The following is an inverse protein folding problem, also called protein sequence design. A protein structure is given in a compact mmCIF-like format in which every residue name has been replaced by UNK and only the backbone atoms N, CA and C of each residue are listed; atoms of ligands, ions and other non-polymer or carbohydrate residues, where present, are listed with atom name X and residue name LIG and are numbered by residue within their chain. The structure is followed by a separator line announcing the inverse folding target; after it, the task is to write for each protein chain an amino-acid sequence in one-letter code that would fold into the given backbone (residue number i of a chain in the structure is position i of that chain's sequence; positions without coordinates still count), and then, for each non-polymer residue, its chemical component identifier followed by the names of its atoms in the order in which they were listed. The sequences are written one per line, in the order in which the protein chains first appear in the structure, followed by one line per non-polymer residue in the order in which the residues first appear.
data_IF_848485662966
#
_entry.id   IF_848485662966
#
_cell.length_a   1.000
_cell.length_b   1.000
_cell.length_c   1.000
_cell.angle_alpha   90.00
_cell.angle_beta   90.00
_cell.angle_gamma   90.00
#
_symmetry.space_group_name_H-M   'P 1'
#
loop_
_entity.id
_entity.type
_entity.pdbx_description
1 polymer ?
#
# COMPACT_ATOMS: atom_id res chain seq x y z
N UNK A 1 36.24 -10.48 42.85
CA UNK A 1 36.25 -9.77 41.52
C UNK A 1 35.91 -10.41 40.48
N UNK A 2 35.30 -10.05 39.44
CA UNK A 2 35.20 -10.92 37.85
C UNK A 2 35.29 -11.65 37.37
N UNK A 3 34.84 -12.72 37.22
CA UNK A 3 33.48 -12.28 35.85
C UNK A 3 34.61 -12.97 34.35
N UNK A 4 33.82 -14.07 33.89
CA UNK A 4 34.25 -13.58 32.05
C UNK A 4 33.60 -15.10 31.76
N UNK A 5 31.68 -15.23 31.96
CA UNK A 5 31.56 -15.75 31.00
C UNK A 5 31.88 -15.99 28.99
N UNK A 6 31.96 -16.57 28.70
CA UNK A 6 32.04 -16.62 27.02
C UNK A 6 30.70 -16.55 26.61
N UNK A 7 30.26 -15.55 25.99
CA UNK A 7 29.04 -15.13 25.46
C UNK A 7 29.49 -16.31 23.52
N UNK A 8 28.75 -17.56 23.53
CA UNK A 8 28.67 -17.60 22.20
C UNK A 8 27.66 -16.67 21.38
N UNK A 9 28.04 -16.29 20.35
CA UNK A 9 27.74 -15.38 19.00
C UNK A 9 27.02 -16.41 18.49
N UNK A 10 25.66 -16.66 18.30
CA UNK A 10 24.66 -17.54 17.23
C UNK A 10 24.52 -16.20 16.42
N UNK A 11 24.96 -16.94 14.83
CA UNK A 11 24.78 -16.02 13.44
C UNK A 11 23.06 -16.28 13.14
N UNK A 12 22.74 -15.29 13.28
CA UNK A 12 21.09 -15.07 12.71
C UNK A 12 21.57 -14.65 11.39
N UNK A 13 21.40 -16.18 10.36
CA UNK A 13 20.87 -15.95 9.20
C UNK A 13 19.41 -15.74 8.93
N UNK A 14 19.30 -14.06 8.61
CA UNK A 14 18.12 -13.59 7.82
C UNK A 14 17.93 -14.70 6.45
N UNK A 15 16.85 -15.49 6.23
CA UNK A 15 16.45 -16.12 5.12
C UNK A 15 15.61 -15.36 4.53
N UNK A 16 15.02 -15.40 2.91
CA UNK A 16 14.13 -14.42 2.60
C UNK A 16 12.63 -15.36 2.92
N UNK A 17 12.41 -14.32 3.92
CA UNK A 17 10.81 -14.86 4.25
C UNK A 17 9.64 -14.00 3.51
N UNK A 18 9.74 -13.63 2.34
CA UNK A 18 9.11 -13.31 1.57
C UNK A 18 7.42 -13.89 1.21
N UNK A 19 7.86 -15.20 0.87
CA UNK A 19 6.74 -16.31 0.71
C UNK A 19 6.21 -16.70 2.16
N UNK A 20 6.73 -16.85 3.20
CA UNK A 20 6.28 -17.48 4.44
C UNK A 20 5.65 -16.40 5.02
N UNK A 21 5.35 -14.92 4.98
CA UNK A 21 4.84 -13.85 5.36
C UNK A 21 3.65 -13.84 4.71
N UNK A 22 3.52 -14.05 3.80
CA UNK A 22 2.81 -14.24 2.81
C UNK A 22 1.44 -15.13 2.82
N UNK A 23 1.83 -16.39 3.22
CA UNK A 23 0.81 -17.71 3.83
C UNK A 23 0.80 -17.16 5.14
N UNK A 24 1.57 -16.64 6.09
CA UNK A 24 1.15 -16.39 7.49
C UNK A 24 0.28 -15.22 7.27
N UNK A 25 0.15 -14.24 7.04
CA UNK A 25 -0.63 -13.41 6.78
C UNK A 25 -2.20 -13.40 6.28
N UNK A 26 -1.85 -14.56 5.17
CA UNK A 26 -3.44 -15.06 4.52
C UNK A 26 -4.19 -15.72 5.40
N UNK A 27 -3.43 -16.81 6.53
CA UNK A 27 -3.94 -17.73 7.66
C UNK A 27 -4.47 -16.98 8.82
N UNK A 28 -3.70 -16.15 9.27
CA UNK A 28 -4.50 -14.97 10.01
C UNK A 28 -5.37 -14.09 9.46
N UNK A 29 -5.56 -13.54 8.36
CA UNK A 29 -6.97 -13.07 7.77
C UNK A 29 -8.19 -14.13 7.66
N UNK A 30 -7.82 -15.60 7.19
CA UNK A 30 -8.86 -16.40 7.13
C UNK A 30 -9.48 -16.59 8.69
N UNK A 31 -8.74 -16.91 9.33
CA UNK A 31 -8.89 -16.70 11.17
C UNK A 31 -9.79 -15.99 11.67
N UNK A 32 -9.54 -14.99 11.45
CA UNK A 32 -10.16 -13.59 12.09
C UNK A 32 -11.45 -13.64 11.26
N UNK A 33 -12.06 -13.42 10.11
CA UNK A 33 -12.54 -13.87 9.33
C UNK A 33 -13.68 -14.85 9.11
N UNK A 34 -13.34 -16.11 10.33
CA UNK A 34 -14.14 -17.52 10.40
C UNK A 34 -14.80 -16.33 12.01
N UNK A 35 -13.64 -15.89 12.81
CA UNK A 35 -14.17 -16.27 13.70
C UNK A 35 -15.50 -14.61 14.22
N UNK A 36 -15.02 -13.59 13.40
CA UNK A 36 -16.23 -12.38 12.85
C UNK A 36 -17.43 -12.67 11.96
N UNK A 37 -17.44 -13.62 11.20
CA UNK A 37 -18.34 -13.74 10.25
C UNK A 37 -19.20 -15.09 10.19
N UNK A 38 -18.68 -16.09 11.45
CA UNK A 38 -19.07 -17.35 11.65
C UNK A 38 -18.98 -18.12 10.41
N UNK A 39 -19.11 -20.09 10.28
CA UNK A 39 -19.03 -20.80 9.51
C UNK A 39 -20.89 -20.46 8.71
N UNK A 40 -20.61 -20.01 7.53
CA UNK A 40 -21.40 -19.83 6.16
C UNK A 40 -21.59 -21.01 6.22
N UNK A 41 -22.32 -22.06 6.63
CA UNK A 41 -23.20 -23.22 5.97
C UNK A 41 -23.40 -23.11 4.67
N UNK A 42 -22.31 -23.46 3.81
CA UNK A 42 -22.92 -22.77 2.04
C UNK A 42 -23.47 -24.61 1.63
N UNK A 43 -24.83 -24.78 1.47
CA UNK A 43 -26.04 -25.35 0.85
C UNK A 43 -25.88 -25.80 -0.62
N UNK A 44 -24.59 -25.56 -1.05
CA UNK A 44 -24.62 -25.91 -2.42
C UNK A 44 -22.96 -26.19 -2.79
N UNK A 45 -22.49 -27.15 -3.99
CA UNK A 45 -21.14 -27.74 -3.48
C UNK A 45 -20.14 -26.52 -4.29
N UNK A 46 -20.51 -25.22 -4.00
CA UNK A 46 -19.49 -23.96 -4.50
C UNK A 46 -19.03 -23.57 -3.32
N UNK A 47 -17.79 -23.85 -2.25
CA UNK A 47 -17.72 -22.60 -1.39
C UNK A 47 -17.33 -21.25 -1.85
N UNK A 48 -18.57 -20.26 -2.45
CA UNK A 48 -17.87 -19.21 -2.72
C UNK A 48 -17.47 -18.44 -1.47
N UNK A 49 -16.62 -17.89 -1.51
CA UNK A 49 -16.01 -17.15 -0.27
C UNK A 49 -16.89 -15.70 -0.45
N UNK A 50 -17.14 -14.84 0.43
CA UNK A 50 -17.81 -13.51 0.36
C UNK A 50 -16.71 -12.67 1.04
N UNK A 51 -16.32 -11.52 0.67
CA UNK A 51 -15.63 -10.04 0.87
C UNK A 51 -16.38 -9.30 1.54
N UNK A 52 -16.63 -8.42 2.33
CA UNK A 52 -16.40 -7.71 2.91
C UNK A 52 -15.27 -6.51 2.35
N UNK A 53 -15.66 -5.89 1.59
CA UNK A 53 -14.93 -4.90 0.63
C UNK A 53 -15.20 -3.23 0.69
N UNK A 54 -14.30 -2.65 1.22
CA UNK A 54 -14.27 -0.93 0.89
C UNK A 54 -14.22 -0.64 -0.66
N UNK A 55 -14.92 -0.67 -1.30
CA UNK A 55 -14.97 -0.28 -2.54
C UNK A 55 -14.41 0.93 -3.24
N UNK A 56 -14.04 1.94 -2.30
CA UNK A 56 -13.09 3.22 -2.97
C UNK A 56 -11.99 2.81 -2.17
N UNK A 57 -11.61 1.59 -1.42
CA UNK A 57 -10.05 1.73 -1.28
C UNK A 57 -9.60 0.70 -2.63
N UNK A 58 -10.30 0.19 -3.18
CA UNK A 58 -10.47 -0.78 -4.41
C UNK A 58 -10.22 -0.14 -6.28
N UNK A 59 -11.26 0.77 -5.92
CA UNK A 59 -11.39 1.65 -7.11
C UNK A 59 -9.42 2.79 -6.80
N UNK A 60 -9.39 3.19 -5.37
CA UNK A 60 -8.31 3.78 -5.51
C UNK A 60 -6.87 3.03 -5.93
N UNK A 61 -7.01 2.04 -5.93
CA UNK A 61 -5.96 1.09 -5.78
C UNK A 61 -5.30 0.62 -7.46
N UNK A 62 -6.56 0.84 -8.21
CA UNK A 62 -6.43 1.50 -9.73
C UNK A 62 -5.27 2.67 -10.08
N UNK A 63 -5.42 3.75 -9.43
CA UNK A 63 -4.79 5.12 -9.48
C UNK A 63 -3.77 4.94 -9.49
N UNK A 64 -2.45 5.24 -10.25
CA UNK A 64 -1.09 5.74 -10.10
C UNK A 64 -0.63 6.72 -8.71
N UNK A 65 -1.08 6.32 -7.64
CA UNK A 65 -0.70 8.07 -6.59
C UNK A 65 0.41 8.23 -6.32
N UNK A 66 1.02 7.28 -6.61
CA UNK A 66 2.79 7.59 -6.50
C UNK A 66 3.38 8.44 -7.60
N UNK A 67 2.77 8.62 -9.07
CA UNK A 67 3.12 9.28 -10.41
C UNK A 67 2.71 10.52 -10.06
N UNK A 68 1.37 10.33 -9.63
CA UNK A 68 0.41 11.60 -9.03
C UNK A 68 1.19 12.57 -8.02
N UNK A 69 1.80 11.99 -6.81
CA UNK A 69 2.56 12.84 -6.17
C UNK A 69 3.93 13.05 -6.65
N UNK A 70 4.44 12.60 -7.27
CA UNK A 70 5.96 13.21 -8.31
C UNK A 70 5.43 14.16 -9.23
N UNK A 71 4.63 14.06 -9.80
CA UNK A 71 4.02 15.31 -10.44
C UNK A 71 3.44 16.55 -9.72
N UNK A 72 3.38 16.17 -8.37
CA UNK A 72 2.43 17.63 -7.32
C UNK A 72 4.18 17.72 -6.72
N UNK A 73 5.37 17.53 -7.00
CA UNK A 73 6.25 17.57 -5.97
C UNK A 73 6.28 17.19 -4.66
N UNK A 74 5.44 16.17 -4.23
CA UNK A 74 5.45 15.82 -2.60
C UNK A 74 6.47 14.68 -2.25
N UNK A 75 6.69 14.82 -1.15
CA UNK A 75 7.72 13.97 -0.93
C UNK A 75 7.27 12.22 -0.93
N UNK A 76 7.87 11.13 -1.65
CA UNK A 76 7.24 10.08 -1.98
C UNK A 76 7.98 9.08 -0.87
N UNK A 77 8.34 9.66 0.42
CA UNK A 77 9.10 8.33 1.14
C UNK A 77 7.09 7.48 2.02
N UNK A 78 7.50 6.53 2.15
CA UNK A 78 6.24 5.94 2.81
C UNK A 78 5.33 6.38 3.62
N UNK A 79 6.24 7.46 4.49
CA UNK A 79 5.22 7.72 5.53
C UNK A 79 4.28 8.61 4.61
N UNK A 80 4.61 9.75 3.85
CA UNK A 80 3.84 10.65 2.82
C UNK A 80 2.78 9.49 2.25
N UNK A 81 3.46 8.46 1.46
CA UNK A 81 2.15 7.75 0.94
C UNK A 81 1.11 7.40 1.86
N UNK A 82 1.27 6.18 2.85
CA UNK A 82 0.28 6.28 3.76
C UNK A 82 -0.28 7.50 4.00
N UNK A 83 0.28 8.30 4.24
CA UNK A 83 -1.08 9.46 4.74
C UNK A 83 -1.73 10.10 3.58
N UNK A 84 -1.12 10.43 2.54
CA UNK A 84 -1.86 10.45 1.15
C UNK A 84 -2.96 9.18 0.75
N UNK A 85 -2.74 7.93 1.32
CA UNK A 85 -4.36 6.84 1.20
C UNK A 85 -5.08 7.36 2.19
N UNK A 86 -4.58 7.30 3.24
CA UNK A 86 -5.55 7.36 4.68
C UNK A 86 -6.51 8.83 4.24
N UNK A 87 -5.73 9.73 4.17
CA UNK A 87 -6.55 11.34 3.94
C UNK A 87 -7.28 11.10 2.66
N UNK A 88 -6.91 10.53 1.72
CA UNK A 88 -7.52 10.21 0.66
C UNK A 88 -8.85 9.49 1.21
N UNK A 89 -8.71 7.87 1.62
CA UNK A 89 -9.99 7.22 2.02
C UNK A 89 -11.24 8.14 2.93
N UNK A 90 -10.03 9.00 3.90
CA UNK A 90 -11.02 9.59 5.26
C UNK A 90 -12.13 10.87 4.29
N UNK A 91 -11.45 11.13 3.12
CA UNK A 91 -12.28 12.36 2.72
C UNK A 91 -13.12 11.90 1.60
N UNK A 92 -13.07 10.23 1.07
CA UNK A 92 -14.37 9.66 0.88
C UNK A 92 -15.40 9.27 1.68
N UNK A 93 -16.67 9.12 0.88
CA UNK A 93 -17.73 8.48 1.82
C UNK A 93 -17.37 7.08 2.07
N UNK A 94 -17.06 6.06 2.99
CA UNK A 94 -16.72 4.99 2.91
C UNK A 94 -17.97 4.27 2.18
N UNK A 95 -17.43 2.69 1.37
CA UNK A 95 -18.97 2.33 0.27
C UNK A 95 -18.02 0.45 1.05
N UNK A 96 -18.97 0.15 1.50
CA UNK A 96 -18.27 -1.28 1.69
C UNK A 96 -19.64 -2.17 1.31
N UNK A 97 -19.59 -2.78 0.17
CA UNK A 97 -20.16 -4.26 -0.49
C UNK A 97 -19.54 -5.49 0.18
N UNK A 98 -20.59 -6.26 0.21
CA UNK A 98 -20.37 -7.89 0.31
C UNK A 98 -20.07 -8.60 -1.13
N UNK A 99 -19.31 -9.00 -1.42
CA UNK A 99 -18.87 -9.38 -3.08
C UNK A 99 -18.25 -11.04 -2.82
N UNK A 100 -19.07 -12.16 -4.02
CA UNK A 100 -18.68 -13.04 -4.15
C UNK A 100 -17.17 -13.27 -5.15
N UNK A 101 -16.32 -14.08 -4.76
CA UNK A 101 -14.66 -14.26 -5.42
C UNK A 101 -15.22 -13.93 -6.82
N UNK A 102 -16.27 -14.66 -7.18
CA UNK A 102 -16.51 -14.90 -8.77
C UNK A 102 -17.26 -13.52 -9.45
N UNK A 103 -17.82 -11.99 -8.31
CA UNK A 103 -18.60 -10.98 -8.89
C UNK A 103 -17.24 -10.12 -8.62
N UNK A 104 -16.25 -10.16 -7.28
CA UNK A 104 -15.51 -8.99 -7.28
C UNK A 104 -15.07 -8.26 -8.06
N UNK A 105 -14.26 -8.85 -9.14
CA UNK A 105 -14.00 -7.86 -10.32
C UNK A 105 -14.48 -7.09 -11.57
N UNK A 106 -15.61 -7.50 -11.93
CA UNK A 106 -16.56 -7.55 -12.49
C UNK A 106 -16.88 -5.83 -11.57
N UNK A 107 -17.78 -5.78 -10.49
CA UNK A 107 -18.07 -4.75 -9.80
C UNK A 107 -17.31 -3.90 -9.45
N UNK A 108 -16.15 -4.18 -9.05
CA UNK A 108 -14.74 -3.16 -8.66
C UNK A 108 -15.22 -2.33 -9.64
N UNK A 109 -14.53 -3.47 -11.15
CA UNK A 109 -14.75 -2.19 -12.16
C UNK A 109 -16.16 -1.45 -12.44
N UNK A 110 -17.05 -1.86 -12.27
CA UNK A 110 -18.70 -0.85 -12.82
C UNK A 110 -17.71 0.40 -11.25
N UNK A 111 -17.91 0.10 -10.71
CA UNK A 111 -18.03 1.33 -9.22
C UNK A 111 -16.10 2.17 -10.10
N UNK A 112 -15.18 1.91 -10.52
CA UNK A 112 -14.44 2.63 -10.61
C UNK A 112 -14.57 3.82 -11.95
N UNK A 113 -15.41 2.78 -12.96
CA UNK A 113 -15.84 4.05 -13.78
C UNK A 113 -16.76 5.42 -13.67
N UNK A 114 -17.21 4.51 -12.52
CA UNK A 114 -18.18 5.73 -12.06
C UNK A 114 -17.52 6.53 -10.73
N UNK A 115 -16.50 6.06 -9.60
CA UNK A 115 -16.03 6.80 -8.76
C UNK A 115 -14.50 7.48 -9.18
N UNK A 116 -14.01 7.11 -10.48
CA UNK A 116 -12.54 7.69 -10.74
C UNK A 116 -12.01 9.04 -9.98
N UNK A 117 -13.37 9.60 -11.03
CA UNK A 117 -12.70 11.37 -11.19
C UNK A 117 -13.04 11.47 -9.55
N UNK A 118 -13.81 11.09 -9.07
CA UNK A 118 -13.96 11.54 -7.62
C UNK A 118 -12.40 11.39 -6.68
N UNK A 119 -12.15 9.93 -6.79
CA UNK A 119 -11.05 9.52 -5.98
C UNK A 119 -9.88 10.24 -6.66
N UNK A 120 -9.54 10.49 -7.68
CA UNK A 120 -8.38 11.39 -8.13
C UNK A 120 -8.33 12.33 -8.05
N UNK A 121 -9.31 13.38 -7.59
CA UNK A 121 -9.43 15.05 -7.40
C UNK A 121 -9.14 14.79 -5.58
N UNK A 122 -9.83 13.66 -4.90
CA UNK A 122 -9.57 13.70 -3.57
C UNK A 122 -8.05 12.81 -3.10
N UNK A 123 -7.17 12.43 -3.90
CA UNK A 123 -6.05 12.04 -4.30
C UNK A 123 -5.18 13.58 -4.19
N UNK A 124 -5.37 14.53 -5.52
CA UNK A 124 -4.78 15.71 -5.72
C UNK A 124 -5.30 16.42 -4.56
N UNK A 125 -6.40 16.45 -3.58
CA UNK A 125 -6.28 17.60 -2.17
C UNK A 125 -4.94 17.10 -1.03
N UNK A 126 -5.45 15.49 -1.49
CA UNK A 126 -4.41 15.11 -0.10
C UNK A 126 -3.18 15.48 -0.51
N UNK A 127 -2.39 15.16 -1.68
CA UNK A 127 -1.30 15.50 -1.87
C UNK A 127 -0.78 17.01 -1.35
N UNK A 128 -1.85 18.08 -1.36
CA UNK A 128 -1.42 19.43 -1.27
C UNK A 128 -1.52 18.90 0.14
N UNK A 129 -1.90 18.75 0.55
CA UNK A 129 -2.69 18.68 3.00
C UNK A 129 -1.20 18.13 3.04
N UNK A 130 -0.49 16.96 2.44
CA UNK A 130 0.26 16.48 3.07
C UNK A 130 1.96 17.31 2.87
N UNK A 131 2.16 17.89 1.54
CA UNK A 131 3.19 18.34 1.07
C UNK A 131 3.10 19.71 2.16
N UNK A 132 2.36 20.38 2.35
CA UNK A 132 2.07 21.36 3.18
C UNK A 132 2.42 21.35 5.03
N UNK A 133 2.15 19.73 5.28
CA UNK A 133 2.35 18.95 7.00
C UNK A 133 2.67 18.05 6.43
N UNK A 134 4.05 17.60 5.43
CA UNK A 134 4.89 16.35 5.90
C UNK A 134 4.74 15.75 7.45
N UNK A 135 4.30 14.59 7.50
CA UNK A 135 4.40 13.89 8.85
C UNK A 135 5.98 13.08 9.20
N UNK A 136 6.56 13.23 7.65
CA UNK A 136 7.91 12.61 8.04
C UNK A 136 8.94 13.70 8.55
N UNK A 137 10.57 13.13 9.23
CA UNK A 137 11.19 14.21 9.80
C UNK A 137 11.98 14.49 8.60
N UNK A 138 13.17 15.58 8.93
CA UNK A 138 14.27 16.13 7.83
C UNK A 138 14.80 15.00 7.47
N UNK A 139 15.35 14.16 8.12
CA UNK A 139 16.49 12.73 8.23
C UNK A 139 15.65 11.87 7.15
N UNK A 140 14.48 11.76 6.82
CA UNK A 140 14.06 11.06 5.58
C UNK A 140 13.95 11.72 4.17
N UNK A 141 14.61 12.94 4.36
CA UNK A 141 14.88 13.71 3.22
C UNK A 141 15.69 13.06 2.16
N UNK A 142 16.64 12.49 2.87
CA UNK A 142 18.05 11.97 2.31
C UNK A 142 17.71 10.64 1.11
N UNK A 143 16.58 9.98 1.39
CA UNK A 143 16.09 9.06 0.42
C UNK A 143 15.62 9.78 -0.55
N UNK A 144 15.50 10.76 -0.70
CA UNK A 144 14.90 11.51 -2.06
C UNK A 144 15.68 11.81 -3.11
N UNK A 145 16.60 12.08 -2.89
CA UNK A 145 18.51 12.52 -3.40
C UNK A 145 18.90 11.27 -4.12
N UNK A 146 18.18 9.94 -3.74
CA UNK A 146 19.26 8.94 -4.19
C UNK A 146 18.31 8.49 -5.96
N UNK A 147 17.31 9.17 -5.97
CA UNK A 147 16.73 9.16 -7.41
C UNK A 147 17.24 9.91 -8.55
N UNK A 148 17.71 11.10 -8.44
CA UNK A 148 18.31 11.85 -9.20
C UNK A 148 19.66 11.96 -9.40
N UNK A 149 20.67 11.28 -8.99
CA UNK A 149 21.80 10.86 -9.32
C UNK A 149 21.86 9.67 -10.44
N UNK A 150 21.42 9.86 -11.20
CA UNK A 150 20.89 8.53 -12.58
C UNK A 150 20.72 9.64 -13.91
N UNK A 151 21.38 10.67 -14.08
CA UNK A 151 21.11 11.17 -14.98
C UNK A 151 22.69 10.95 -16.12
N UNK A 152 22.69 9.87 -16.70
CA UNK A 152 23.73 9.52 -17.72
C UNK A 152 24.71 10.54 -18.15
N UNK A 153 25.93 10.06 -17.51
CA UNK A 153 27.45 10.90 -18.74
C UNK A 153 26.91 10.80 -19.99
N UNK A 154 26.30 11.49 -20.28
CA UNK A 154 26.91 11.75 -22.29
C UNK A 154 28.11 12.26 -21.83
N UNK A 155 29.11 11.31 -22.21
CA UNK A 155 30.66 11.73 -22.82
C UNK A 155 30.51 12.89 -23.36
N UNK A 156 31.15 13.99 -23.23
CA UNK A 156 31.47 14.85 -23.99
C UNK A 156 32.55 14.37 -25.18
N UNK A 157 32.60 14.15 -26.04
CA UNK A 157 33.25 13.97 -27.24
C UNK A 157 33.82 15.17 -27.90
N UNK A 158 34.51 15.86 -27.81
CA UNK A 158 35.51 16.49 -28.95
C UNK A 158 34.94 18.12 -29.47
N UNK A 159 35.22 19.60 -28.91
CA UNK A 159 36.40 19.61 -29.53
C UNK A 159 36.11 20.57 -31.23
N UNK A 160 36.16 21.77 -31.11
CA UNK A 160 35.70 22.65 -32.80
C UNK A 160 35.08 22.44 -33.83
#
# INVERSE_FOLDING_TARGET
MTDSEKISRTTVRVVDESSEIVEISDAIQKRLEASVFGEEQVKDGRKQGYHVVNVMSEVMKRENVLEIMQQLGVCTCQRCQADVLALTLTQTKPKYCVMYDNEKTLLISDYARIHQKEIHAKIMRACIVVQQHPHHHRRDEADSEYTEGRRVMHVGEDLL
#
